data_IF_280341403799
#
_entry.id   IF_280341403799
#
_cell.length_a   1.000
_cell.length_b   1.000
_cell.length_c   1.000
_cell.angle_alpha   90.00
_cell.angle_beta   90.00
_cell.angle_gamma   90.00
#
_symmetry.space_group_name_H-M   'P 1'
#
loop_
_entity.id
_entity.type
_entity.pdbx_description
1 polymer ?
#
# COMPACT_ATOMS: atom_id res chain seq x y z
N UNK A 1 21.06 -16.95 -25.95
CA UNK A 1 19.74 -16.80 -24.69
C UNK A 1 19.93 -15.33 -24.43
N UNK A 2 18.17 -14.23 -24.62
CA UNK A 2 18.98 -12.96 -24.63
C UNK A 2 18.96 -12.79 -22.61
N UNK A 3 19.84 -12.32 -21.92
CA UNK A 3 20.22 -11.76 -20.66
C UNK A 3 19.90 -10.16 -20.99
N UNK A 4 19.46 -9.82 -19.98
CA UNK A 4 19.20 -8.07 -19.44
C UNK A 4 20.34 -7.59 -18.56
N UNK A 5 21.00 -6.38 -18.86
CA UNK A 5 22.42 -6.28 -18.08
C UNK A 5 21.83 -4.91 -17.69
N UNK A 6 22.34 -4.66 -16.42
CA UNK A 6 22.37 -3.02 -16.60
C UNK A 6 23.96 -2.19 -16.46
N UNK A 7 24.25 -1.40 -17.09
CA UNK A 7 25.72 -1.04 -17.44
C UNK A 7 25.73 0.42 -16.99
N UNK A 8 26.08 1.04 -16.12
CA UNK A 8 26.82 1.99 -15.76
C UNK A 8 27.81 3.15 -16.73
N UNK A 9 28.65 2.36 -17.05
CA UNK A 9 29.47 2.46 -18.74
C UNK A 9 29.50 1.48 -19.29
N UNK A 10 29.81 1.57 -21.06
CA UNK A 10 29.72 0.72 -21.71
C UNK A 10 31.32 0.29 -21.81
N UNK A 11 31.74 -0.95 -22.05
CA UNK A 11 33.22 -1.21 -22.74
C UNK A 11 33.12 -0.71 -24.31
N UNK A 12 34.33 -0.77 -24.94
CA UNK A 12 34.64 -0.05 -26.45
C UNK A 12 34.01 -0.92 -27.26
N UNK A 13 33.77 -2.30 -26.71
CA UNK A 13 32.66 -2.99 -27.78
C UNK A 13 31.41 -2.93 -27.58
N UNK A 14 30.79 -2.65 -26.39
CA UNK A 14 29.33 -2.61 -26.33
C UNK A 14 29.01 -1.11 -27.21
N UNK A 15 29.92 -0.32 -26.81
CA UNK A 15 29.70 1.19 -27.05
C UNK A 15 29.62 0.95 -28.88
N UNK A 16 30.47 0.73 -29.59
CA UNK A 16 30.78 0.01 -30.91
C UNK A 16 29.23 -0.56 -31.54
N UNK A 17 28.39 -1.37 -30.82
CA UNK A 17 27.35 -2.05 -31.07
C UNK A 17 26.38 -1.24 -30.91
N UNK A 18 26.56 -0.27 -29.75
CA UNK A 18 25.42 0.63 -29.48
C UNK A 18 25.13 1.94 -30.69
N UNK A 19 26.51 2.13 -31.31
CA UNK A 19 26.67 2.90 -32.40
C UNK A 19 26.38 2.41 -33.66
N UNK A 20 26.46 1.34 -33.98
CA UNK A 20 25.99 0.70 -34.72
C UNK A 20 24.40 0.54 -34.62
N UNK A 21 23.58 0.26 -33.96
CA UNK A 21 22.15 0.55 -33.81
C UNK A 21 21.95 1.26 -33.87
N UNK A 22 22.36 2.78 -33.51
CA UNK A 22 21.94 3.95 -33.62
C UNK A 22 21.91 4.51 -35.13
N UNK A 23 23.51 4.01 -35.57
CA UNK A 23 23.22 4.14 -37.31
C UNK A 23 22.30 3.93 -37.99
N UNK A 24 21.70 2.34 -37.58
CA UNK A 24 20.58 1.60 -38.56
C UNK A 24 19.47 1.82 -38.48
N UNK A 25 19.40 2.75 -37.13
CA UNK A 25 17.82 3.07 -36.72
C UNK A 25 17.54 4.20 -36.42
N UNK A 26 18.36 5.87 -36.90
CA UNK A 26 18.42 6.69 -36.66
C UNK A 26 17.69 7.58 -36.82
N UNK A 27 16.81 7.38 -38.66
CA UNK A 27 16.36 7.75 -39.67
C UNK A 27 14.86 7.35 -39.27
N UNK A 28 14.88 6.36 -38.39
CA UNK A 28 13.14 5.81 -38.41
C UNK A 28 12.59 6.66 -36.14
N UNK A 29 13.17 7.32 -36.13
CA UNK A 29 12.99 8.14 -35.31
C UNK A 29 12.46 9.44 -35.75
N UNK A 30 11.71 10.23 -35.26
CA UNK A 30 10.73 11.87 -35.22
C UNK A 30 11.11 12.83 -34.46
N UNK A 31 12.15 13.63 -35.02
CA UNK A 31 13.05 13.63 -36.27
C UNK A 31 13.86 12.83 -36.45
N UNK A 32 14.54 12.60 -37.48
CA UNK A 32 15.96 11.71 -36.86
C UNK A 32 16.81 11.99 -35.70
N UNK A 33 17.28 11.38 -35.73
CA UNK A 33 18.68 11.35 -34.43
C UNK A 33 19.59 12.16 -35.03
N UNK A 34 19.77 12.11 -36.58
CA UNK A 34 21.02 12.49 -37.57
C UNK A 34 20.71 14.41 -36.88
N UNK A 35 19.59 14.58 -36.78
CA UNK A 35 19.42 15.99 -36.77
C UNK A 35 19.32 16.74 -35.56
N UNK A 36 19.37 15.90 -34.58
CA UNK A 36 18.70 16.34 -32.91
C UNK A 36 19.97 17.05 -32.21
N UNK A 37 20.09 18.15 -31.73
CA UNK A 37 21.25 18.64 -30.86
C UNK A 37 21.90 17.95 -29.59
N UNK A 38 20.88 16.61 -29.20
CA UNK A 38 20.85 15.64 -28.12
C UNK A 38 19.53 14.81 -28.19
N UNK A 39 19.42 13.99 -26.46
CA UNK A 39 18.83 12.92 -26.21
C UNK A 39 17.67 13.34 -25.76
N UNK A 40 18.07 14.79 -25.05
CA UNK A 40 17.12 15.44 -23.96
C UNK A 40 16.31 17.12 -24.48
N UNK A 41 17.01 17.31 -26.16
CA UNK A 41 16.48 17.99 -26.72
C UNK A 41 14.89 18.11 -26.33
N UNK A 42 14.09 19.33 -26.54
CA UNK A 42 12.39 19.54 -26.25
C UNK A 42 12.08 20.28 -27.34
N UNK A 43 12.51 21.02 -27.75
CA UNK A 43 12.15 21.66 -28.88
C UNK A 43 12.90 21.76 -30.22
N UNK A 44 12.23 21.71 -31.18
CA UNK A 44 12.22 21.28 -32.05
C UNK A 44 12.23 22.25 -33.49
N UNK A 45 11.34 23.39 -32.90
CA UNK A 45 10.99 24.22 -34.02
C UNK A 45 12.24 25.17 -33.89
N UNK A 46 12.74 24.93 -35.31
CA UNK A 46 14.31 25.45 -35.71
C UNK A 46 15.28 24.51 -36.48
N UNK A 47 16.22 25.26 -37.33
CA UNK A 47 17.28 24.56 -38.21
C UNK A 47 18.24 24.11 -37.26
N UNK A 48 17.97 23.30 -36.24
CA UNK A 48 19.32 23.73 -35.23
C UNK A 48 20.07 22.18 -35.99
N UNK A 49 21.87 22.46 -36.46
CA UNK A 49 21.92 21.73 -37.06
C UNK A 49 22.62 20.51 -36.41
N UNK A 50 22.09 20.32 -35.41
CA UNK A 50 22.55 18.61 -34.60
C UNK A 50 23.44 17.42 -35.28
N UNK A 51 24.38 16.63 -34.86
CA UNK A 51 24.45 15.38 -35.39
C UNK A 51 24.79 14.32 -34.61
N UNK A 52 24.78 12.82 -35.54
CA UNK A 52 24.40 11.79 -34.96
C UNK A 52 25.55 11.47 -33.87
N UNK A 53 26.72 12.14 -34.02
CA UNK A 53 27.96 12.27 -33.43
C UNK A 53 28.01 12.48 -32.32
N UNK A 54 27.26 14.17 -32.03
CA UNK A 54 26.53 14.58 -30.47
C UNK A 54 25.96 14.19 -29.68
N UNK A 55 24.90 13.19 -30.37
CA UNK A 55 23.59 12.65 -29.69
C UNK A 55 24.25 12.38 -29.14
N UNK A 56 25.48 10.87 -29.67
CA UNK A 56 25.47 9.59 -29.40
C UNK A 56 26.50 10.11 -28.33
N UNK A 57 27.17 11.32 -27.93
CA UNK A 57 28.21 11.57 -27.16
C UNK A 57 27.33 11.99 -25.73
N UNK A 58 26.34 12.63 -25.45
CA UNK A 58 25.47 12.47 -24.89
C UNK A 58 24.51 11.80 -23.99
N UNK A 59 24.52 10.67 -25.16
CA UNK A 59 23.45 9.58 -24.96
C UNK A 59 24.66 8.37 -23.83
N UNK A 60 25.73 8.33 -24.33
CA UNK A 60 26.89 7.48 -24.08
C UNK A 60 27.07 7.93 -22.19
N UNK A 61 26.91 9.08 -21.78
CA UNK A 61 27.10 9.69 -20.69
C UNK A 61 25.85 9.23 -19.76
N UNK A 62 24.85 8.43 -20.12
CA UNK A 62 23.62 7.98 -19.56
C UNK A 62 24.10 6.57 -19.01
N UNK A 63 22.93 6.09 -18.13
CA UNK A 63 22.58 4.91 -18.01
C UNK A 63 22.57 3.86 -19.17
N UNK A 64 22.33 2.68 -19.08
CA UNK A 64 22.16 1.58 -19.94
C UNK A 64 21.28 0.40 -19.24
N UNK A 65 20.59 0.37 -20.02
CA UNK A 65 19.89 -1.33 -20.14
C UNK A 65 19.91 -1.75 -21.43
N UNK A 66 20.83 -3.13 -21.48
CA UNK A 66 21.33 -4.03 -22.47
C UNK A 66 20.65 -5.04 -22.86
N UNK A 67 20.07 -5.31 -23.76
CA UNK A 67 20.05 -6.82 -24.08
C UNK A 67 20.86 -7.69 -24.90
N UNK A 68 21.41 -8.78 -24.39
CA UNK A 68 22.71 -9.35 -24.93
C UNK A 68 22.65 -11.03 -24.89
N UNK A 69 22.56 -11.16 -26.53
CA UNK A 69 22.54 -12.20 -27.28
C UNK A 69 23.94 -12.91 -27.44
N UNK A 70 24.71 -14.16 -26.94
CA UNK A 70 25.98 -14.44 -26.98
C UNK A 70 26.70 -13.48 -27.26
N UNK A 71 26.68 -12.32 -26.32
CA UNK A 71 27.87 -11.11 -26.16
C UNK A 71 27.38 -10.21 -27.05
N UNK A 72 26.89 -10.03 -28.22
CA UNK A 72 26.40 -8.81 -28.96
C UNK A 72 25.28 -8.13 -28.32
N UNK A 73 25.24 -6.63 -28.37
CA UNK A 73 24.06 -6.41 -28.00
C UNK A 73 22.80 -6.19 -29.08
N UNK A 74 22.10 -6.94 -28.62
CA UNK A 74 20.75 -6.66 -30.04
C UNK A 74 19.51 -5.64 -29.63
N UNK A 75 19.55 -5.29 -28.07
CA UNK A 75 18.82 -3.92 -27.96
C UNK A 75 19.09 -3.33 -26.69
N UNK A 76 18.83 -1.48 -26.59
CA UNK A 76 19.36 -1.38 -25.63
C UNK A 76 18.44 -0.15 -25.49
N UNK A 77 17.99 0.58 -24.36
CA UNK A 77 17.36 1.02 -23.53
C UNK A 77 18.33 2.60 -22.36
N UNK A 78 18.54 3.40 -22.83
CA UNK A 78 19.22 4.53 -22.17
C UNK A 78 18.35 5.47 -21.09
N UNK A 79 18.75 5.50 -20.20
CA UNK A 79 17.97 6.11 -19.22
C UNK A 79 19.34 7.14 -18.43
N UNK A 80 18.25 8.40 -17.61
CA UNK A 80 19.00 9.70 -16.80
C UNK A 80 18.33 9.35 -15.52
N UNK A 81 18.82 9.65 -14.58
CA UNK A 81 18.73 9.55 -13.08
C UNK A 81 18.06 10.91 -12.89
N UNK A 82 17.04 11.51 -11.75
CA UNK A 82 17.08 12.83 -11.11
C UNK A 82 16.62 14.32 -12.54
N UNK A 83 16.07 13.35 -13.49
CA UNK A 83 16.48 14.10 -14.57
C UNK A 83 14.80 15.09 -14.53
N UNK A 84 15.34 16.50 -14.78
CA UNK A 84 13.87 17.67 -15.12
C UNK A 84 13.50 18.14 -16.14
N UNK A 85 12.54 18.25 -16.29
CA UNK A 85 12.01 18.80 -17.79
C UNK A 85 10.33 19.71 -17.52
N UNK A 86 10.31 20.44 -18.67
CA UNK A 86 8.69 21.60 -18.05
C UNK A 86 8.16 20.41 -18.32
N UNK A 87 7.73 19.59 -19.49
CA UNK A 87 6.79 18.91 -19.82
C UNK A 87 6.60 17.40 -18.99
N UNK A 88 6.93 17.03 -17.70
CA UNK A 88 6.98 16.56 -16.87
C UNK A 88 6.50 17.04 -15.84
N UNK A 89 6.44 18.46 -15.41
CA UNK A 89 5.97 19.48 -14.51
C UNK A 89 6.23 19.25 -13.00
N UNK A 90 5.53 18.78 -12.23
CA UNK A 90 5.59 18.12 -10.64
C UNK A 90 6.04 16.92 -10.98
N UNK A 91 5.90 15.88 -11.66
CA UNK A 91 6.78 14.72 -11.62
C UNK A 91 8.18 14.88 -11.86
N UNK A 92 8.73 15.55 -11.52
CA UNK A 92 10.42 15.40 -11.76
C UNK A 92 10.64 16.07 -10.19
N UNK A 93 12.26 16.51 -9.88
CA UNK A 93 12.83 14.65 -10.36
C UNK A 93 12.46 13.56 -11.00
N UNK A 94 12.71 12.54 -11.55
CA UNK A 94 12.22 11.42 -12.18
C UNK A 94 13.62 10.74 -12.64
N UNK A 95 13.28 9.44 -12.94
CA UNK A 95 13.85 8.63 -13.71
C UNK A 95 13.73 8.79 -15.33
N UNK A 96 14.39 9.05 -16.17
CA UNK A 96 13.81 9.25 -17.65
C UNK A 96 14.35 8.26 -18.68
N UNK A 97 13.57 7.47 -19.26
CA UNK A 97 13.89 6.91 -20.19
C UNK A 97 13.98 7.24 -21.54
N UNK A 98 15.40 7.60 -22.13
CA UNK A 98 15.61 8.54 -23.01
C UNK A 98 15.58 7.97 -24.44
N UNK A 99 16.48 6.89 -24.32
CA UNK A 99 16.22 6.29 -26.00
C UNK A 99 16.37 4.84 -25.83
N UNK A 100 15.38 3.88 -26.59
CA UNK A 100 15.20 2.58 -26.90
C UNK A 100 15.80 2.20 -28.30
N UNK A 101 16.54 1.13 -28.58
CA UNK A 101 16.91 0.64 -30.03
C UNK A 101 16.25 -0.70 -29.63
N UNK A 102 15.68 -1.14 -30.60
CA UNK A 102 15.82 -2.67 -31.06
C UNK A 102 16.13 -2.98 -32.15
N UNK A 103 17.29 -4.19 -32.81
CA UNK A 103 18.22 -4.51 -34.02
C UNK A 103 16.89 -4.54 -34.97
N UNK A 104 16.85 -4.10 -36.31
CA UNK A 104 15.40 -5.07 -36.96
C UNK A 104 14.93 -6.28 -36.63
N UNK A 105 16.48 -7.04 -36.89
CA UNK A 105 16.48 -8.74 -36.84
C UNK A 105 15.87 -9.48 -35.60
N UNK A 106 15.34 -8.11 -34.67
CA UNK A 106 15.08 -8.78 -33.21
C UNK A 106 13.99 -7.83 -33.07
N UNK A 107 13.32 -6.97 -33.57
CA UNK A 107 11.79 -6.72 -33.26
C UNK A 107 10.92 -7.92 -33.32
N UNK A 108 9.79 -7.48 -32.76
CA UNK A 108 8.65 -8.46 -32.46
C UNK A 108 9.12 -9.93 -31.02
N UNK A 109 10.28 -9.20 -30.69
CA UNK A 109 10.33 -10.47 -29.67
C UNK A 109 10.34 -10.13 -28.20
N UNK A 110 9.19 -9.06 -28.21
CA UNK A 110 9.14 -8.61 -26.70
C UNK A 110 10.49 -7.93 -26.37
N UNK A 111 11.72 -7.41 -26.90
CA UNK A 111 12.68 -6.88 -26.34
C UNK A 111 12.52 -5.78 -25.40
N UNK A 112 11.72 -4.85 -25.91
CA UNK A 112 11.53 -3.49 -25.54
C UNK A 112 10.47 -3.33 -24.57
N UNK A 113 9.68 -4.37 -24.39
CA UNK A 113 8.76 -5.42 -23.19
C UNK A 113 9.78 -4.84 -21.84
N UNK A 114 10.64 -6.30 -21.76
CA UNK A 114 11.59 -6.53 -21.35
C UNK A 114 12.94 -5.22 -20.86
N UNK A 115 12.98 -4.53 -21.63
CA UNK A 115 14.03 -3.93 -21.03
C UNK A 115 12.98 -2.20 -20.55
N UNK A 116 11.77 -2.29 -20.63
CA UNK A 116 10.88 -1.14 -19.34
C UNK A 116 11.00 -1.99 -18.58
N UNK A 117 10.19 -3.56 -18.23
CA UNK A 117 10.32 -4.15 -17.41
C UNK A 117 11.71 -4.21 -16.05
N UNK A 118 12.89 -4.69 -16.86
CA UNK A 118 14.03 -3.96 -16.16
C UNK A 118 14.26 -2.88 -15.69
N UNK A 119 14.05 -1.78 -16.54
CA UNK A 119 13.54 -0.39 -15.10
C UNK A 119 13.06 -0.34 -14.82
N UNK A 120 11.87 -0.35 -15.05
CA UNK A 120 10.46 -0.38 -13.86
C UNK A 120 10.76 -1.04 -12.53
N UNK A 121 11.50 -2.16 -12.56
CA UNK A 121 11.85 -2.93 -11.62
C UNK A 121 13.37 -2.74 -10.97
N UNK A 122 13.89 -1.59 -11.04
CA UNK A 122 15.41 -1.21 -10.21
C UNK A 122 15.56 -0.79 -9.44
N UNK A 123 16.00 -1.42 -8.04
CA UNK A 123 15.54 -1.04 -6.85
C UNK A 123 15.30 0.26 -6.44
N UNK A 124 16.74 1.01 -7.02
CA UNK A 124 17.49 2.54 -6.80
C UNK A 124 16.61 3.19 -7.33
N UNK A 125 15.24 3.15 -8.32
CA UNK A 125 14.67 3.77 -9.15
C UNK A 125 13.43 5.06 -8.54
N UNK A 126 13.93 6.08 -9.36
CA UNK A 126 12.62 7.28 -8.87
C UNK A 126 11.48 6.70 -8.45
N UNK A 127 10.59 7.43 -8.01
CA UNK A 127 9.15 7.26 -7.43
C UNK A 127 8.26 7.44 -9.08
N UNK A 128 8.77 8.17 -9.87
CA UNK A 128 8.21 8.56 -11.29
C UNK A 128 9.34 7.87 -12.40
N UNK A 129 9.22 7.34 -13.27
CA UNK A 129 9.90 7.47 -14.77
C UNK A 129 8.96 8.12 -15.70
N UNK A 130 9.71 8.74 -16.25
CA UNK A 130 9.24 9.89 -17.40
C UNK A 130 9.81 8.99 -18.67
N UNK A 131 8.90 9.16 -20.05
CA UNK A 131 9.75 9.09 -21.33
C UNK A 131 8.56 10.05 -21.97
N UNK A 132 9.25 10.07 -22.96
CA UNK A 132 8.02 11.04 -24.36
C UNK A 132 8.31 10.51 -26.07
N UNK A 133 7.20 10.22 -26.32
CA UNK A 133 7.52 9.23 -27.74
C UNK A 133 6.86 10.95 -28.80
N UNK A 134 6.69 10.53 -29.84
CA UNK A 134 5.82 10.61 -30.70
C UNK A 134 4.54 10.66 -31.25
N UNK A 135 3.52 10.88 -31.75
CA UNK A 135 1.82 10.62 -31.80
C UNK A 135 2.05 9.35 -32.47
N UNK A 136 3.05 9.16 -33.65
CA UNK A 136 2.69 8.58 -34.61
C UNK A 136 3.32 6.93 -34.20
N UNK A 137 4.43 6.85 -33.56
CA UNK A 137 5.00 5.94 -33.06
C UNK A 137 4.11 4.98 -32.62
N UNK A 138 3.40 4.34 -33.41
CA UNK A 138 2.17 3.06 -32.67
C UNK A 138 2.88 2.32 -31.90
N UNK A 139 4.48 1.95 -32.11
CA UNK A 139 5.42 0.61 -30.87
C UNK A 139 4.46 1.43 -29.42
N UNK A 140 5.62 2.57 -29.54
CA UNK A 140 5.29 3.10 -27.92
C UNK A 140 3.84 3.62 -27.89
N UNK A 141 3.14 3.95 -28.23
CA UNK A 141 1.85 4.24 -28.00
C UNK A 141 0.95 3.24 -27.74
N UNK A 142 1.46 1.75 -27.62
CA UNK A 142 0.69 0.77 -27.63
C UNK A 142 1.31 -0.01 -26.43
N UNK A 143 2.57 0.52 -26.09
CA UNK A 143 3.19 -0.52 -25.25
C UNK A 143 2.72 0.08 -23.74
N UNK A 144 3.04 1.55 -23.87
CA UNK A 144 2.97 2.51 -22.21
C UNK A 144 1.94 2.32 -21.28
N UNK A 145 0.64 2.44 -22.53
CA UNK A 145 -0.59 2.15 -21.75
C UNK A 145 -0.90 0.54 -21.33
N UNK A 146 -0.05 -0.44 -22.14
CA UNK A 146 -0.53 -1.67 -21.42
C UNK A 146 0.32 -1.86 -20.19
N UNK A 147 1.23 -1.18 -19.97
CA UNK A 147 2.37 -1.09 -18.78
C UNK A 147 1.97 0.04 -17.76
N UNK A 148 0.61 0.28 -17.71
CA UNK A 148 0.26 1.35 -16.87
C UNK A 148 0.72 2.93 -16.73
N UNK A 149 1.44 2.93 -17.89
CA UNK A 149 2.36 4.39 -17.98
C UNK A 149 0.99 4.90 -18.27
N UNK A 150 0.79 6.34 -17.82
CA UNK A 150 -0.19 7.50 -18.18
C UNK A 150 0.03 8.56 -19.19
N UNK A 151 -0.64 8.76 -19.73
CA UNK A 151 -0.09 10.26 -21.01
C UNK A 151 -0.24 11.33 -19.80
N UNK A 152 0.81 12.59 -19.65
CA UNK A 152 0.57 13.85 -18.71
C UNK A 152 0.67 15.29 -19.08
N UNK A 153 1.34 14.84 -20.65
CA UNK A 153 1.18 16.33 -21.01
C UNK A 153 1.30 15.71 -22.71
N UNK A 154 0.72 16.66 -24.09
CA UNK A 154 0.82 16.65 -25.05
C UNK A 154 1.51 17.72 -25.43
N UNK A 155 2.47 18.06 -26.43
CA UNK A 155 2.57 19.28 -26.68
C UNK A 155 2.55 19.19 -28.40
N UNK A 156 1.25 19.62 -28.96
CA UNK A 156 0.68 20.01 -30.21
C UNK A 156 1.95 20.35 -31.14
N UNK A 157 1.83 19.26 -32.59
CA UNK A 157 2.73 19.73 -33.49
C UNK A 157 4.51 19.72 -33.09
N UNK A 158 4.67 19.33 -31.53
CA UNK A 158 5.71 19.50 -30.94
C UNK A 158 6.85 18.65 -31.81
N UNK A 159 6.91 17.72 -32.99
CA UNK A 159 7.54 17.08 -33.49
C UNK A 159 7.63 17.61 -35.11
N UNK A 160 7.21 18.54 -35.73
CA UNK A 160 6.34 19.43 -36.78
C UNK A 160 4.72 19.19 -37.27
N UNK A 161 4.37 19.21 -38.10
CA UNK A 161 3.15 20.05 -38.66
C UNK A 161 2.19 18.40 -38.70
N UNK A 162 1.24 17.88 -37.83
CA UNK A 162 0.50 16.91 -37.83
C UNK A 162 0.88 15.74 -36.80
N UNK A 163 2.41 15.96 -36.03
CA UNK A 163 3.49 15.00 -35.17
C UNK A 163 3.14 15.80 -33.73
N UNK A 164 2.67 15.01 -32.54
CA UNK A 164 2.68 15.55 -31.32
C UNK A 164 3.79 14.76 -30.74
N UNK A 165 4.63 16.09 -29.51
CA UNK A 165 5.33 15.17 -28.97
C UNK A 165 4.69 14.82 -27.44
N UNK A 166 4.28 12.99 -27.03
CA UNK A 166 3.59 13.06 -26.22
C UNK A 166 4.45 12.63 -25.08
N UNK A 167 4.12 13.02 -23.71
CA UNK A 167 4.62 12.83 -22.41
C UNK A 167 4.02 11.84 -21.62
N UNK A 168 4.81 10.86 -21.46
CA UNK A 168 4.25 9.37 -20.62
C UNK A 168 5.14 9.29 -19.12
N UNK A 169 4.42 8.96 -17.93
CA UNK A 169 5.04 9.04 -16.67
C UNK A 169 4.52 7.11 -16.12
N UNK A 170 4.97 6.48 -15.80
CA UNK A 170 5.45 5.65 -15.05
C UNK A 170 5.46 5.84 -13.34
N UNK A 171 4.10 6.00 -12.79
CA UNK A 171 4.65 6.26 -11.06
C UNK A 171 4.75 4.57 -10.72
N UNK A 172 6.10 4.30 -9.62
CA UNK A 172 6.41 3.32 -8.63
C UNK A 172 4.92 3.05 -8.34
N UNK A 173 4.28 1.78 -8.51
CA UNK A 173 3.41 1.47 -7.32
C UNK A 173 3.68 1.81 -5.86
N UNK A 174 2.33 2.47 -5.39
CA UNK A 174 3.28 2.28 -3.88
C UNK A 174 3.46 1.30 -3.44
N UNK A 175 3.87 1.05 -2.25
CA UNK A 175 4.09 -0.11 -1.82
C UNK A 175 2.96 -0.78 -1.09
N UNK A 176 2.18 -1.12 -2.12
CA UNK A 176 0.61 -1.88 -1.27
C UNK A 176 1.14 -2.82 -0.20
N UNK A 177 1.45 -2.26 1.35
CA UNK A 177 1.28 -3.01 2.39
C UNK A 177 0.69 -4.42 2.18
N UNK A 178 0.76 -5.52 1.94
CA UNK A 178 0.00 -6.71 1.59
C UNK A 178 -1.09 -6.44 2.55
N UNK A 179 -2.63 -6.45 1.64
CA UNK A 179 -3.86 -6.43 2.11
C UNK A 179 -3.93 -7.83 3.45
N UNK A 180 -2.63 -8.90 3.30
CA UNK A 180 -3.20 -10.12 4.31
C UNK A 180 -3.04 -9.53 5.47
N UNK A 181 -2.01 -8.31 6.04
CA UNK A 181 -1.87 -8.19 7.53
C UNK A 181 -2.96 -7.14 7.45
N UNK A 182 -3.58 -6.91 7.36
CA UNK A 182 -5.14 -5.29 8.15
C UNK A 182 -6.40 -6.19 8.14
N UNK A 183 -6.50 -7.20 7.74
CA UNK A 183 -7.21 -8.24 8.32
C UNK A 183 -7.25 -8.97 9.62
N UNK A 184 -5.82 -9.46 9.62
CA UNK A 184 -5.47 -10.72 10.72
C UNK A 184 -4.49 -9.54 11.45
N UNK A 185 -4.22 -8.19 11.44
CA UNK A 185 -4.20 -7.59 12.51
C UNK A 185 -5.29 -6.82 13.05
N UNK A 186 -6.67 -6.31 12.29
CA UNK A 186 -7.80 -6.00 12.73
C UNK A 186 -8.15 -7.16 13.25
N UNK A 187 -8.09 -8.19 13.11
CA UNK A 187 -8.69 -9.63 13.92
C UNK A 187 -7.98 -9.47 14.96
N UNK A 188 -6.47 -9.36 14.95
CA UNK A 188 -5.54 -9.55 16.47
C UNK A 188 -5.88 -7.90 17.56
N UNK A 189 -6.09 -6.93 16.71
CA UNK A 189 -6.14 -6.46 17.55
C UNK A 189 -7.79 -6.01 18.11
N UNK A 190 -8.81 -6.58 17.67
CA UNK A 190 -10.06 -6.83 17.80
C UNK A 190 -10.47 -8.09 18.45
N UNK A 191 -9.34 -9.13 19.16
CA UNK A 191 -9.45 -9.96 19.64
C UNK A 191 -8.64 -9.50 21.19
N UNK A 192 -7.16 -8.36 20.64
CA UNK A 192 -6.49 -7.90 22.10
C UNK A 192 -7.41 -6.60 22.39
N UNK A 193 -8.20 -6.22 22.23
CA UNK A 193 -9.31 -5.43 22.36
C UNK A 193 -10.41 -6.06 23.65
N UNK A 194 -10.61 -5.94 24.98
CA UNK A 194 -11.46 -6.34 25.82
C UNK A 194 -12.88 -6.49 25.53
N UNK A 195 -13.61 -5.69 24.60
CA UNK A 195 -14.76 -5.60 24.36
C UNK A 195 -15.36 -5.49 23.59
N UNK A 196 -14.87 -5.60 22.37
CA UNK A 196 -15.12 -5.99 21.02
C UNK A 196 -16.17 -7.02 20.93
N UNK A 197 -17.21 -6.78 19.45
CA UNK A 197 -17.81 -8.21 19.40
C UNK A 197 -17.45 -9.67 19.53
N UNK A 198 -15.84 -9.70 18.78
CA UNK A 198 -15.86 -10.69 18.22
C UNK A 198 -14.77 -11.22 19.72
N UNK A 199 -14.21 -10.76 20.36
CA UNK A 199 -13.62 -11.19 21.36
C UNK A 199 -14.32 -11.53 22.41
N UNK A 200 -15.72 -10.89 22.63
CA UNK A 200 -16.69 -11.34 23.74
C UNK A 200 -17.33 -12.89 22.86
N UNK A 201 -17.47 -12.93 21.72
CA UNK A 201 -17.87 -13.65 21.34
C UNK A 201 -16.80 -15.40 21.68
N UNK A 202 -15.51 -15.00 21.25
CA UNK A 202 -14.69 -15.65 21.16
C UNK A 202 -14.28 -16.46 23.01
N UNK A 203 -14.61 -15.50 23.49
CA UNK A 203 -14.68 -16.03 25.45
C UNK A 203 -15.47 -16.44 26.06
N UNK A 204 -16.83 -15.96 25.35
CA UNK A 204 -18.04 -17.23 25.27
C UNK A 204 -18.28 -18.50 24.50
N UNK A 205 -17.11 -18.62 23.65
CA UNK A 205 -16.86 -19.88 22.92
C UNK A 205 -16.15 -21.10 23.77
N UNK A 206 -14.98 -20.39 24.29
CA UNK A 206 -14.12 -20.52 25.28
C UNK A 206 -14.62 -21.14 26.70
N UNK A 207 -15.63 -20.40 27.54
CA UNK A 207 -16.38 -20.40 28.14
C UNK A 207 -17.65 -21.70 28.32
N UNK A 208 -18.06 -21.70 26.80
CA UNK A 208 -19.63 -22.75 26.66
C UNK A 208 -18.37 -23.73 26.51
N UNK A 209 -17.48 -24.30 25.86
CA UNK A 209 -17.08 -25.68 24.92
C UNK A 209 -17.60 -26.59 26.99
N UNK A 210 -16.58 -26.40 27.79
CA UNK A 210 -16.67 -27.14 28.77
C UNK A 210 -18.66 -27.30 29.44
N UNK A 211 -19.10 -26.51 29.09
CA UNK A 211 -20.49 -26.33 29.47
C UNK A 211 -21.37 -27.78 28.25
N UNK A 212 -20.74 -27.02 26.82
CA UNK A 212 -21.38 -27.97 25.99
C UNK A 212 -20.95 -29.29 25.64
N UNK A 213 -20.04 -30.09 26.34
CA UNK A 213 -20.01 -31.49 26.87
C UNK A 213 -20.33 -31.81 27.81
N UNK A 214 -20.95 -31.56 28.59
CA UNK A 214 -22.04 -31.43 29.65
C UNK A 214 -23.15 -31.85 29.05
N UNK A 215 -23.83 -30.37 28.75
CA UNK A 215 -25.19 -30.66 27.98
C UNK A 215 -25.28 -32.34 26.96
N UNK A 216 -24.25 -32.06 25.79
CA UNK A 216 -23.71 -33.31 25.19
C UNK A 216 -23.81 -34.60 26.24
N UNK A 217 -23.16 -35.24 27.32
CA UNK A 217 -23.33 -36.09 28.23
C UNK A 217 -24.91 -36.18 28.59
N UNK A 218 -25.84 -34.99 28.83
CA UNK A 218 -27.26 -35.32 29.21
C UNK A 218 -28.37 -35.39 28.32
N UNK A 219 -27.73 -35.03 27.18
CA UNK A 219 -28.93 -35.64 25.71
C UNK A 219 -28.21 -36.26 25.36
N UNK A 220 -27.06 -37.18 25.51
CA UNK A 220 -26.99 -39.06 25.29
C UNK A 220 -27.95 -39.40 26.34
N UNK A 221 -28.03 -39.29 27.19
CA UNK A 221 -28.33 -40.26 28.64
C UNK A 221 -29.81 -40.03 28.24
N UNK A 222 -30.34 -38.81 27.54
CA UNK A 222 -31.94 -38.51 27.48
C UNK A 222 -32.65 -39.32 26.32
N UNK A 223 -31.50 -39.06 25.30
CA UNK A 223 -31.82 -39.94 24.20
C UNK A 223 -31.63 -41.44 24.47
N UNK A 224 -31.20 -42.14 24.95
CA UNK A 224 -30.41 -43.52 25.32
C UNK A 224 -32.12 -43.71 26.48
N UNK A 225 -32.32 -43.12 26.99
CA UNK A 225 -33.69 -43.32 27.88
C UNK A 225 -35.17 -43.33 27.36
N UNK A 226 -35.08 -42.17 26.06
CA UNK A 226 -36.04 -42.74 25.21
C UNK A 226 -36.13 -43.55 23.95
N UNK A 227 -34.62 -44.01 23.96
CA UNK A 227 -34.75 -44.92 22.89
C UNK A 227 -35.05 -46.47 23.38
N UNK A 228 -34.97 -46.83 24.93
CA UNK A 228 -35.01 -47.92 25.69
C UNK A 228 -36.47 -47.69 25.78
N UNK A 229 -37.06 -46.55 26.26
CA UNK A 229 -38.76 -46.60 26.15
C UNK A 229 -39.28 -46.55 24.78
N UNK A 230 -38.88 -46.47 23.47
CA UNK A 230 -39.71 -46.96 22.51
C UNK A 230 -39.66 -48.02 21.98
N UNK A 231 -38.20 -49.23 22.63
CA UNK A 231 -38.32 -50.38 21.87
C UNK A 231 -39.56 -51.37 22.97
N UNK A 232 -39.72 -50.70 23.84
CA UNK A 232 -41.37 -51.17 24.31
C UNK A 232 -42.81 -51.00 24.07
N UNK A 233 -42.53 -49.50 23.64
CA UNK A 233 -44.04 -49.01 22.76
C UNK A 233 -44.41 -49.39 21.24
N UNK A 234 -43.28 -49.13 20.46
CA UNK A 234 -43.26 -50.15 19.17
C UNK A 234 -43.74 -48.95 18.12
N UNK A 235 -43.47 -47.26 18.63
CA UNK A 235 -43.85 -46.18 17.94
C UNK A 235 -42.80 -45.56 17.33
N UNK A 236 -42.33 -46.03 16.14
CA UNK A 236 -40.90 -45.51 15.61
C UNK A 236 -40.96 -44.01 14.96
N UNK A 237 -42.53 -44.01 14.18
CA UNK A 237 -42.81 -42.55 14.12
C UNK A 237 -42.39 -41.53 14.72
N UNK A 238 -43.11 -41.28 16.17
CA UNK A 238 -42.79 -40.42 17.18
C UNK A 238 -41.33 -40.40 17.64
N UNK A 239 -40.74 -41.22 17.43
CA UNK A 239 -39.00 -41.22 17.68
C UNK A 239 -38.15 -40.25 16.72
N UNK A 240 -38.68 -40.34 15.08
CA UNK A 240 -37.99 -39.82 14.14
C UNK A 240 -38.08 -38.32 14.65
N UNK A 241 -39.50 -37.53 14.96
CA UNK A 241 -39.93 -36.36 15.47
C UNK A 241 -38.84 -35.75 16.57
N UNK A 242 -39.01 -36.81 17.73
CA UNK A 242 -38.71 -36.69 18.67
C UNK A 242 -36.80 -35.94 18.82
N UNK A 243 -36.29 -36.74 17.56
CA UNK A 243 -34.73 -37.08 17.52
C UNK A 243 -34.66 -35.91 17.15
N UNK A 244 -35.05 -35.18 15.97
CA UNK A 244 -35.32 -34.18 14.94
C UNK A 244 -34.92 -32.81 15.56
N UNK A 245 -36.48 -32.68 16.89
CA UNK A 245 -36.53 -31.57 17.84
C UNK A 245 -35.59 -31.41 18.79
N UNK A 246 -35.11 -32.63 19.66
CA UNK A 246 -33.58 -32.75 20.35
C UNK A 246 -32.57 -32.34 19.57
N UNK A 247 -32.07 -32.72 18.25
CA UNK A 247 -31.12 -32.13 17.57
C UNK A 247 -31.07 -31.30 17.05
N UNK A 248 -32.77 -30.09 16.70
CA UNK A 248 -33.09 -28.89 16.56
C UNK A 248 -32.74 -27.94 17.73
N UNK A 249 -33.26 -28.22 18.82
CA UNK A 249 -32.85 -27.96 20.33
C UNK A 249 -31.70 -27.52 20.38
N UNK A 250 -30.85 -28.80 20.32
CA UNK A 250 -29.57 -28.60 20.86
C UNK A 250 -28.97 -27.78 20.06
N UNK A 251 -28.87 -27.20 18.82
CA UNK A 251 -28.21 -26.58 17.45
C UNK A 251 -28.82 -24.98 18.00
N UNK A 252 -30.17 -24.93 18.21
CA UNK A 252 -30.53 -23.77 18.68
C UNK A 252 -30.11 -22.98 19.99
N UNK A 253 -30.39 -23.96 21.16
CA UNK A 253 -29.72 -23.98 22.48
C UNK A 253 -28.31 -23.18 22.25
N UNK A 254 -27.26 -24.23 21.97
CA UNK A 254 -25.07 -24.45 21.59
C UNK A 254 -25.32 -22.88 20.79
N UNK A 255 -25.54 -23.12 19.75
CA UNK A 255 -25.40 -21.48 18.73
C UNK A 255 -26.23 -20.43 19.56
N UNK A 256 -27.08 -20.22 19.21
CA UNK A 256 -28.12 -19.25 20.08
C UNK A 256 -27.57 -18.62 21.32
N UNK A 257 -27.38 -19.18 22.13
CA UNK A 257 -27.20 -18.86 23.71
C UNK A 257 -25.43 -18.24 23.80
N UNK A 258 -24.48 -19.03 22.80
CA UNK A 258 -23.51 -18.27 22.83
C UNK A 258 -23.53 -16.70 22.23
N UNK A 259 -24.29 -16.81 21.25
CA UNK A 259 -24.55 -15.33 20.49
C UNK A 259 -25.47 -14.24 21.58
N UNK A 260 -26.28 -15.07 21.84
CA UNK A 260 -26.76 -13.97 22.62
C UNK A 260 -26.23 -13.54 24.10
N UNK A 261 -25.25 -14.48 24.39
CA UNK A 261 -24.71 -14.06 25.97
C UNK A 261 -23.38 -13.17 25.59
N UNK A 262 -22.84 -13.52 24.16
CA UNK A 262 -21.48 -12.33 24.03
C UNK A 262 -22.11 -10.99 23.35
N UNK A 263 -23.61 -11.08 23.02
CA UNK A 263 -24.15 -9.83 22.46
C UNK A 263 -24.57 -8.76 23.73
N UNK A 264 -24.80 -9.36 24.93
CA UNK A 264 -25.14 -9.10 26.43
C UNK A 264 -23.91 -8.66 27.16
N UNK A 265 -22.83 -9.35 27.33
CA UNK A 265 -21.56 -9.16 27.31
C UNK A 265 -21.28 -7.98 26.84
N UNK A 266 -20.80 -7.99 25.45
CA UNK A 266 -20.49 -7.00 24.59
C UNK A 266 -21.35 -5.35 24.90
N UNK A 267 -22.88 -5.35 25.32
CA UNK A 267 -23.78 -4.31 25.46
C UNK A 267 -23.26 -4.07 26.98
N UNK A 268 -22.86 -5.01 27.72
CA UNK A 268 -22.59 -4.27 29.25
C UNK A 268 -21.37 -3.88 29.15
N UNK A 269 -20.00 -4.56 28.34
CA UNK A 269 -18.74 -4.01 28.55
C UNK A 269 -18.91 -2.20 27.48
N UNK A 270 -19.61 -2.47 26.57
CA UNK A 270 -19.64 -0.95 25.69
C UNK A 270 -20.31 -0.07 26.46
N UNK A 271 -21.53 -0.67 26.96
CA UNK A 271 -22.25 0.65 28.02
C UNK A 271 -20.97 0.91 29.39
N UNK A 272 -19.78 0.04 29.72
CA UNK A 272 -19.04 0.48 30.75
C UNK A 272 -18.13 1.48 30.46
N UNK A 273 -17.49 1.32 28.81
CA UNK A 273 -16.25 1.30 28.36
C UNK A 273 -16.67 2.83 27.62
N UNK A 274 -17.66 2.81 27.23
CA UNK A 274 -18.06 3.68 26.20
C UNK A 274 -19.77 4.56 27.03
N UNK A 275 -20.04 3.94 27.87
CA UNK A 275 -21.43 4.93 28.47
C UNK A 275 -20.74 6.14 29.63
N UNK A 276 -20.46 7.14 28.77
CA UNK A 276 -21.06 8.32 29.29
C UNK A 276 -20.22 9.61 28.90
N UNK A 277 -20.66 10.51 27.82
CA UNK A 277 -19.86 12.07 27.48
C UNK A 277 -19.62 12.00 28.97
N UNK A 278 -18.54 11.62 29.41
CA UNK A 278 -18.17 12.27 30.63
C UNK A 278 -17.52 13.40 30.19
N UNK A 279 -16.94 14.65 30.55
CA UNK A 279 -16.53 15.57 30.62
C UNK A 279 -15.33 15.22 31.62
N UNK A 280 -14.07 14.85 30.89
CA UNK A 280 -13.04 14.97 31.09
C UNK A 280 -12.19 15.84 31.43
N UNK A 281 -12.03 15.92 32.61
CA UNK A 281 -10.72 17.31 33.13
C UNK A 281 -9.43 17.01 33.39
N UNK A 282 -8.52 17.44 32.14
CA UNK A 282 -7.05 16.69 32.25
C UNK A 282 -6.10 18.29 33.40
N UNK A 283 -5.90 17.71 34.18
CA UNK A 283 -4.82 18.42 35.12
C UNK A 283 -2.80 17.60 34.61
N UNK A 284 -2.66 18.67 34.32
CA UNK A 284 -1.01 18.87 34.21
C UNK A 284 -0.19 19.16 35.31
N UNK A 285 0.38 17.68 36.16
CA UNK A 285 1.14 18.32 37.34
C UNK A 285 2.43 18.03 36.30
N UNK A 286 3.34 18.39 37.43
CA UNK A 286 4.68 19.00 36.72
C UNK A 286 5.48 17.66 36.01
N UNK A 287 5.29 16.38 37.04
CA UNK A 287 5.66 14.52 36.55
C UNK A 287 4.94 13.86 36.43
N UNK A 288 3.25 15.14 36.33
CA UNK A 288 2.40 13.71 35.94
C UNK A 288 0.53 14.14 35.33
N UNK A 289 0.06 13.48 34.19
CA UNK A 289 -0.74 14.08 33.66
C UNK A 289 -2.03 13.12 34.76
N UNK A 290 -2.79 14.07 35.25
CA UNK A 290 -4.28 13.29 36.03
C UNK A 290 -5.51 13.96 34.86
N UNK A 291 -5.81 12.57 34.54
CA UNK A 291 -7.38 12.58 33.95
C UNK A 291 -8.40 12.62 35.45
N UNK A 292 -9.61 13.58 35.32
CA UNK A 292 -10.27 13.39 36.03
C UNK A 292 -11.91 13.42 35.54
N UNK A 293 -12.34 11.95 35.29
CA UNK A 293 -13.82 12.03 34.86
C UNK A 293 -15.12 12.73 35.58
N UNK A 294 -16.46 13.38 35.00
CA UNK A 294 -17.10 13.84 35.91
C UNK A 294 -17.92 13.32 36.85
N UNK A 295 -17.42 11.83 37.02
CA UNK A 295 -18.00 10.69 38.08
C UNK A 295 -16.90 11.02 39.28
N UNK A 296 -15.63 11.95 39.34
CA UNK A 296 -15.15 12.19 40.02
C UNK A 296 -13.81 10.95 40.06
N UNK A 297 -14.08 10.03 39.36
CA UNK A 297 -12.76 9.07 39.15
C UNK A 297 -11.56 9.80 38.80
N UNK A 298 -10.57 9.50 39.36
CA UNK A 298 -9.12 10.02 38.94
C UNK A 298 -7.85 8.78 38.37
N UNK A 299 -7.43 9.14 37.26
CA UNK A 299 -6.14 8.11 36.77
C UNK A 299 -5.16 8.92 36.86
N UNK A 300 -4.04 8.76 37.02
CA UNK A 300 -3.06 9.53 37.16
C UNK A 300 -1.82 8.82 36.10
N UNK A 301 -0.85 9.38 35.33
CA UNK A 301 -0.03 8.80 34.47
C UNK A 301 0.98 9.50 34.48
N UNK A 302 2.15 8.77 34.29
CA UNK A 302 3.74 9.59 34.29
C UNK A 302 4.32 9.98 32.85
N UNK A 303 4.86 10.95 32.62
CA UNK A 303 5.34 11.22 30.89
C UNK A 303 6.07 9.92 30.83
N UNK A 304 7.01 8.97 31.80
CA UNK A 304 8.04 7.88 30.86
C UNK A 304 6.58 6.93 30.31
N UNK A 305 5.24 6.72 31.32
CA UNK A 305 4.29 5.87 30.57
C UNK A 305 3.77 5.70 29.38
N UNK A 306 4.07 7.58 28.75
CA UNK A 306 3.83 8.19 27.87
C UNK A 306 4.56 6.99 25.65
N UNK A 307 4.05 6.75 25.51
CA UNK A 307 4.95 5.64 24.38
C UNK A 307 4.75 6.39 23.32
N UNK A 308 3.43 7.03 22.95
CA UNK A 308 3.10 7.87 21.90
C UNK A 308 1.93 8.57 21.62
N UNK A 309 2.31 9.87 20.96
CA UNK A 309 1.24 11.05 21.31
C UNK A 309 0.84 10.93 19.56
N UNK A 310 -0.45 11.20 19.51
CA UNK A 310 -0.93 11.26 17.88
C UNK A 310 -2.30 12.86 18.07
N UNK A 311 -1.97 13.47 16.76
CA UNK A 311 -2.50 14.76 16.64
C UNK A 311 -3.34 14.39 15.70
N UNK A 312 -4.49 14.95 15.99
CA UNK A 312 -5.74 14.86 14.73
C UNK A 312 -6.41 16.48 15.17
N UNK A 313 -6.56 17.35 14.56
CA UNK A 313 -6.91 18.67 14.15
C UNK A 313 -7.37 19.08 15.37
N UNK A 314 -7.78 18.98 16.15
CA UNK A 314 -8.13 19.26 17.68
C UNK A 314 -8.17 18.19 18.72
N UNK A 315 -7.81 16.88 18.60
CA UNK A 315 -7.82 15.75 19.25
C UNK A 315 -6.12 15.59 19.65
N UNK A 316 -5.50 14.74 20.39
CA UNK A 316 -4.30 14.85 21.31
C UNK A 316 -4.64 12.90 22.03
N UNK A 317 -3.93 12.10 21.23
CA UNK A 317 -4.08 10.56 21.66
C UNK A 317 -3.11 10.33 22.18
N UNK A 318 -3.08 9.83 23.47
CA UNK A 318 -1.91 9.31 23.98
C UNK A 318 -1.76 8.13 24.32
N UNK A 319 -1.21 7.76 23.66
CA UNK A 319 -0.82 5.92 23.87
C UNK A 319 -0.12 5.48 25.32
N UNK A 320 -0.44 4.88 26.01
CA UNK A 320 0.54 4.52 27.67
C UNK A 320 0.83 3.00 27.09
N UNK A 321 1.31 2.47 27.93
CA UNK A 321 2.45 0.97 28.24
C UNK A 321 1.16 0.31 28.57
N UNK A 322 0.28 0.35 29.21
CA UNK A 322 -1.28 -0.55 29.61
C UNK A 322 -2.08 -0.88 28.56
N UNK A 323 -1.50 -0.29 27.30
CA UNK A 323 -2.99 -0.36 26.24
C UNK A 323 -4.20 0.22 26.56
N UNK A 324 -3.74 1.58 26.98
CA UNK A 324 -5.13 3.08 27.30
C UNK A 324 -4.58 3.63 26.72
N UNK A 325 -5.73 4.15 25.88
CA UNK A 325 -5.49 5.76 25.18
C UNK A 325 -5.90 6.13 26.03
N UNK A 326 -5.44 7.96 25.84
CA UNK A 326 -5.88 9.05 26.62
C UNK A 326 -6.57 9.21 25.28
N UNK A 327 -7.47 10.28 25.25
CA UNK A 327 -8.28 11.02 23.85
C UNK A 327 -8.32 12.34 25.16
N UNK A 328 -7.78 13.72 24.65
CA UNK A 328 -7.81 14.94 25.13
C UNK A 328 -8.03 15.83 23.79
N UNK A 329 -9.58 16.34 23.94
CA UNK A 329 -10.06 17.60 22.89
C UNK A 329 -9.51 18.69 23.50
N UNK A 330 -8.41 19.51 22.45
CA UNK A 330 -7.68 20.31 22.50
C UNK A 330 -8.78 21.76 22.53
N UNK A 331 -9.84 21.67 22.23
CA UNK A 331 -10.91 22.69 22.06
C UNK A 331 -11.27 23.23 23.48
N UNK A 332 -11.14 21.74 24.85
CA UNK A 332 -11.52 21.84 26.12
C UNK A 332 -10.28 22.77 26.96
N UNK A 333 -9.49 22.96 26.39
CA UNK A 333 -8.15 24.13 26.54
C UNK A 333 -8.59 24.93 26.66
N UNK A 334 -8.39 25.94 27.15
CA UNK A 334 -8.29 27.70 27.00
C UNK A 334 -7.10 27.78 25.54
N UNK A 335 -7.67 28.93 24.57
CA UNK A 335 -6.55 29.19 23.77
C UNK A 335 -5.15 29.29 24.19
N UNK A 336 -5.51 30.13 24.78
CA UNK A 336 -3.79 30.98 25.47
C UNK A 336 -2.53 29.86 25.94
N UNK A 337 -3.45 28.31 26.63
CA UNK A 337 -2.77 27.52 27.00
C UNK A 337 -2.79 26.47 26.45
N UNK A 338 -3.23 26.52 24.92
CA UNK A 338 -2.37 25.14 23.82
C UNK A 338 -2.00 25.45 23.47
N UNK A 339 -0.77 26.42 23.13
CA UNK A 339 0.66 26.33 23.10
C UNK A 339 1.62 26.19 23.63
N UNK A 340 1.21 26.00 25.06
CA UNK A 340 1.83 26.08 26.27
C UNK A 340 1.96 24.87 26.64
N UNK A 341 0.92 24.55 26.68
CA UNK A 341 0.62 22.82 26.55
C UNK A 341 1.17 21.62 25.76
N UNK A 342 1.49 22.11 24.48
CA UNK A 342 2.12 21.42 23.69
C UNK A 342 4.18 21.72 23.76
N UNK A 343 4.36 22.88 24.49
CA UNK A 343 5.72 22.88 24.45
C UNK A 343 6.19 22.08 25.82
N UNK A 344 5.43 22.22 26.90
CA UNK A 344 4.87 20.99 28.18
C UNK A 344 5.42 20.17 28.10
N UNK A 345 4.99 19.24 26.82
CA UNK A 345 4.55 17.65 26.46
C UNK A 345 5.51 17.39 25.54
N UNK A 346 6.62 18.36 25.02
CA UNK A 346 7.21 18.27 23.90
C UNK A 346 8.81 18.13 25.29
N UNK A 347 8.76 18.87 26.26
CA UNK A 347 9.68 19.19 27.17
C UNK A 347 9.96 17.50 28.32
N UNK A 348 8.78 17.27 28.17
CA UNK A 348 8.79 15.81 29.10
C UNK A 348 8.49 14.44 28.60
N UNK A 349 8.29 14.38 27.66
CA UNK A 349 7.42 13.13 26.91
C UNK A 349 8.95 12.87 26.14
N UNK A 350 10.26 12.17 26.37
CA UNK A 350 11.19 12.06 25.67
C UNK A 350 11.46 11.05 24.62
N UNK A 351 9.83 10.27 24.23
CA UNK A 351 10.38 9.24 23.65
C UNK A 351 9.59 9.75 22.45
N UNK A 352 8.78 10.63 22.50
CA UNK A 352 7.71 11.38 20.75
C UNK A 352 7.72 13.10 20.38
N UNK A 353 7.59 12.36 19.22
CA UNK A 353 7.75 13.64 18.18
C UNK A 353 6.20 14.01 18.13
N UNK A 354 6.31 15.16 18.93
CA UNK A 354 4.72 15.01 18.25
C UNK A 354 4.88 15.90 16.99
N UNK A 355 3.65 15.88 15.82
CA UNK A 355 3.95 16.13 14.33
C UNK A 355 3.09 16.93 14.02
#
# INVERSE_FOLDING_TARGET
MIEIRQAESLTQQEEAQVRALMEACADEFVPSLRTRSGPEQADFSGDEGGSLDDYLHDMLQQSFLLAEEDGHVVAFLSYVTNFKCDGLGDYCPCDYASTLITAPDHRGQGLANRLYEALENRPERSKFIGSRTWSTNQAQMHIFPKRGWKIISVVENGRGPGIDTVYFLHEKPEEVKPVKKEEEKEALFELSCPYTMENCREICRHTIRPAARGYLAVASVILLGLGIYNIFLGDYLAMAFMIVAAAAFLYLFLGGYARLNAWLLYRRRVRNNHGMEEKLTVRVEEERIRAINSSGRRKSFSYDQVRRILECEHLLLFFMEEMTVLAVDMRSLPENRQTDFRLFLEAHCKNTKLH
#
